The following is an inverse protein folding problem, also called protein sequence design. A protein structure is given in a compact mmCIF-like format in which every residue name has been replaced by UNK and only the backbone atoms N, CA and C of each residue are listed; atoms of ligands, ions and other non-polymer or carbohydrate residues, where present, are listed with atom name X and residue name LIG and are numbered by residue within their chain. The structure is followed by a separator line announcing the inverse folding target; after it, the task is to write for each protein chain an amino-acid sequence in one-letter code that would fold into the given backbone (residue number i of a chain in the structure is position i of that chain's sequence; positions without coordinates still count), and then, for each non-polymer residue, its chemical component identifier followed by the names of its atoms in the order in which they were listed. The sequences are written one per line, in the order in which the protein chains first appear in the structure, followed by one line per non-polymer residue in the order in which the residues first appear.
data_IF_441565486493
#
_entry.id   IF_441565486493
#
_cell.length_a   1.000
_cell.length_b   1.000
_cell.length_c   1.000
_cell.angle_alpha   90.00
_cell.angle_beta   90.00
_cell.angle_gamma   90.00
#
_symmetry.space_group_name_H-M   'P 1'
#
loop_
_entity.id
_entity.type
_entity.pdbx_description
1 polymer ?
#
# COMPACT_ATOMS: atom_id res chain seq x y z
N UNK A 1 -60.75 -22.80 0.40
CA UNK A 1 -61.10 -22.17 1.89
C UNK A 1 -60.07 -23.21 2.45
N UNK A 2 -59.49 -22.78 2.73
CA UNK A 2 -57.62 -23.33 3.59
C UNK A 2 -56.77 -22.35 4.15
N UNK A 3 -57.22 -22.18 5.64
CA UNK A 3 -57.00 -21.54 6.93
C UNK A 3 -55.54 -21.32 6.79
N UNK A 4 -54.45 -20.06 6.99
CA UNK A 4 -53.15 -19.97 7.23
C UNK A 4 -53.51 -20.05 8.76
N UNK A 5 -52.15 -20.38 9.68
CA UNK A 5 -51.89 -20.66 10.79
C UNK A 5 -50.30 -19.99 10.93
N UNK A 6 -50.12 -18.84 11.26
CA UNK A 6 -49.15 -18.27 11.81
C UNK A 6 -48.99 -18.56 13.09
N UNK A 7 -47.66 -18.97 13.38
CA UNK A 7 -47.10 -19.24 15.24
C UNK A 7 -46.02 -17.91 15.10
N UNK A 8 -46.31 -17.43 16.18
CA UNK A 8 -45.44 -15.85 16.60
C UNK A 8 -44.65 -17.22 17.58
N UNK A 9 -43.16 -17.17 17.29
CA UNK A 9 -41.90 -17.27 18.46
C UNK A 9 -41.82 -15.72 18.43
N UNK A 10 -41.78 -16.11 19.62
CA UNK A 10 -41.22 -15.16 20.85
C UNK A 10 -39.53 -15.64 21.34
N UNK A 11 -38.97 -14.57 20.79
CA UNK A 11 -37.58 -15.00 21.72
C UNK A 11 -37.15 -14.35 22.97
N UNK A 12 -36.94 -15.15 23.90
CA UNK A 12 -36.57 -15.00 25.19
C UNK A 12 -35.07 -14.52 25.17
N UNK A 13 -35.02 -13.24 26.60
CA UNK A 13 -33.86 -12.99 26.76
C UNK A 13 -32.98 -13.49 27.66
N UNK A 14 -32.27 -14.57 27.44
CA UNK A 14 -31.29 -15.51 28.34
C UNK A 14 -30.38 -14.51 29.09
N UNK A 15 -29.68 -14.27 29.80
CA UNK A 15 -28.57 -14.01 31.07
C UNK A 15 -27.53 -14.62 31.12
N UNK A 16 -27.06 -13.36 31.33
CA UNK A 16 -24.82 -13.89 31.33
C UNK A 16 -24.69 -14.18 32.47
N UNK A 17 -24.35 -15.63 32.35
CA UNK A 17 -23.62 -15.83 33.74
C UNK A 17 -21.99 -16.46 33.32
N UNK A 18 -20.89 -16.35 33.99
CA UNK A 18 -19.55 -16.22 34.45
C UNK A 18 -18.94 -17.61 33.48
N UNK A 19 -17.39 -17.52 33.45
CA UNK A 19 -16.61 -17.91 33.34
C UNK A 19 -15.29 -17.46 33.86
N UNK A 20 -15.13 -17.32 35.25
CA UNK A 20 -13.68 -17.37 35.98
C UNK A 20 -12.41 -18.19 35.07
N UNK A 21 -11.32 -17.28 34.99
CA UNK A 21 -10.19 -18.27 34.45
C UNK A 21 -9.14 -17.51 34.21
N UNK A 22 -8.06 -17.32 35.34
CA UNK A 22 -6.78 -17.24 35.05
C UNK A 22 -6.41 -15.95 35.02
N UNK A 23 -5.16 -16.43 36.36
CA UNK A 23 -4.20 -15.30 36.53
C UNK A 23 -2.65 -15.34 36.17
N UNK A 24 -2.16 -14.93 34.90
CA UNK A 24 -0.86 -14.95 34.64
C UNK A 24 0.08 -13.77 35.18
N UNK A 25 0.72 -14.64 36.66
CA UNK A 25 1.71 -13.45 36.92
C UNK A 25 2.88 -13.49 35.63
N UNK A 26 2.36 -11.62 35.75
CA UNK A 26 3.89 -11.25 34.97
C UNK A 26 5.40 -10.72 35.72
N UNK A 27 6.23 -11.89 35.94
CA UNK A 27 6.98 -11.76 36.72
C UNK A 27 7.56 -10.35 36.64
N UNK A 28 8.18 -9.30 37.13
CA UNK A 28 8.47 -8.19 36.95
C UNK A 28 10.41 -8.81 36.92
N UNK A 29 11.15 -8.62 36.06
CA UNK A 29 12.62 -8.64 35.89
C UNK A 29 13.38 -7.35 35.91
N UNK A 30 13.50 -7.42 37.67
CA UNK A 30 14.38 -6.01 38.15
C UNK A 30 16.02 -6.21 37.23
N UNK A 31 15.86 -5.41 36.73
CA UNK A 31 17.48 -4.48 35.99
C UNK A 31 18.06 -3.44 37.03
N UNK A 32 18.93 -4.24 37.71
CA UNK A 32 19.99 -3.19 38.48
C UNK A 32 20.56 -2.62 37.53
N UNK A 33 21.05 -1.19 38.42
CA UNK A 33 21.75 0.06 37.37
C UNK A 33 23.31 -0.28 37.29
N UNK A 34 24.07 0.44 36.60
CA UNK A 34 25.21 0.38 36.04
C UNK A 34 24.95 1.87 35.50
N UNK A 35 25.71 2.85 36.52
CA UNK A 35 26.45 4.32 36.36
C UNK A 35 27.45 4.14 35.95
N UNK A 36 28.17 4.29 35.03
CA UNK A 36 29.48 4.91 34.46
C UNK A 36 29.76 5.73 33.19
N UNK A 37 29.76 7.15 32.98
CA UNK A 37 30.90 7.26 32.00
C UNK A 37 30.41 7.99 30.60
N UNK A 38 29.51 8.67 30.11
CA UNK A 38 29.59 9.45 29.04
C UNK A 38 29.72 10.96 28.93
N UNK A 39 30.89 11.09 29.56
CA UNK A 39 31.38 12.82 28.95
C UNK A 39 32.06 12.93 28.26
N UNK A 40 32.32 12.89 26.96
CA UNK A 40 33.29 13.75 25.91
C UNK A 40 32.99 12.92 24.54
N UNK A 41 32.12 13.45 23.73
CA UNK A 41 32.05 13.33 22.46
C UNK A 41 30.71 14.09 21.66
N UNK A 42 30.34 14.99 22.63
CA UNK A 42 29.19 16.32 21.80
C UNK A 42 30.02 17.39 21.47
N UNK A 43 30.92 17.76 21.38
CA UNK A 43 31.56 19.27 20.91
C UNK A 43 32.36 19.48 19.07
N UNK A 44 31.84 18.05 18.51
CA UNK A 44 32.38 18.03 17.41
C UNK A 44 30.82 18.16 16.44
N UNK A 45 29.86 17.56 16.74
CA UNK A 45 28.72 17.72 15.74
C UNK A 45 27.85 18.78 15.50
N UNK A 46 28.10 19.86 16.52
CA UNK A 46 26.81 21.18 16.58
C UNK A 46 27.85 22.52 15.43
N UNK A 47 29.11 22.10 15.10
CA UNK A 47 30.05 23.29 14.44
C UNK A 47 29.65 22.87 12.91
N UNK A 48 29.15 21.56 12.30
CA UNK A 48 28.72 21.13 10.63
C UNK A 48 27.02 21.28 11.02
N UNK A 49 26.30 21.58 11.75
CA UNK A 49 25.07 22.05 11.40
C UNK A 49 24.73 23.50 11.12
N UNK A 50 25.93 24.19 11.84
CA UNK A 50 25.40 25.31 12.23
C UNK A 50 26.02 26.39 10.84
N UNK A 51 27.58 25.47 10.29
CA UNK A 51 27.47 26.34 8.87
C UNK A 51 26.83 26.22 7.50
N UNK A 52 25.70 25.75 7.43
CA UNK A 52 24.98 25.28 6.42
C UNK A 52 23.27 25.96 6.82
N UNK A 53 23.40 26.72 7.84
CA UNK A 53 22.01 27.37 8.13
C UNK A 53 22.46 28.87 8.44
N UNK A 54 23.59 29.15 8.07
CA UNK A 54 23.98 30.38 8.19
C UNK A 54 24.11 31.17 7.12
N UNK A 55 23.41 30.74 5.38
CA UNK A 55 23.33 31.82 4.46
C UNK A 55 21.65 31.47 4.08
N UNK A 56 21.47 32.71 4.40
CA UNK A 56 19.72 33.12 3.71
C UNK A 56 18.45 33.31 4.81
N UNK A 57 19.01 33.45 6.27
CA UNK A 57 17.65 33.74 7.31
C UNK A 57 17.64 35.39 7.59
N UNK A 58 18.60 36.21 6.95
CA UNK A 58 18.76 37.85 7.41
C UNK A 58 17.15 38.65 6.78
N UNK A 59 16.65 38.12 5.83
CA UNK A 59 15.25 39.04 5.22
C UNK A 59 13.97 38.11 5.15
N UNK A 60 13.72 36.75 6.32
CA UNK A 60 12.95 36.61 5.84
C UNK A 60 11.47 37.18 7.04
N UNK A 61 10.42 37.91 6.11
CA UNK A 61 9.69 38.56 7.04
C UNK A 61 9.12 38.13 8.18
N UNK A 62 8.93 39.11 9.11
CA UNK A 62 8.69 38.47 10.96
C UNK A 62 7.56 37.68 10.70
N UNK A 63 6.61 37.83 10.13
CA UNK A 63 5.65 36.96 10.10
C UNK A 63 5.68 35.83 9.55
N UNK A 64 6.74 35.26 9.00
CA UNK A 64 7.24 33.64 8.63
C UNK A 64 7.74 33.18 9.94
N UNK A 65 8.70 33.87 11.09
CA UNK A 65 9.33 33.80 12.09
C UNK A 65 8.31 33.30 13.17
N UNK A 66 6.74 33.86 12.86
CA UNK A 66 5.89 33.64 13.88
C UNK A 66 4.72 32.43 13.51
N UNK A 67 4.81 31.69 14.61
CA UNK A 67 3.98 30.21 14.56
C UNK A 67 2.40 30.65 14.34
N UNK A 68 1.88 30.95 13.06
CA UNK A 68 0.41 30.75 13.51
C UNK A 68 -0.43 29.56 13.89
N UNK A 69 -1.18 29.53 15.07
CA UNK A 69 -2.06 28.10 15.04
C UNK A 69 -2.72 28.29 14.17
N UNK A 70 -3.37 26.80 13.86
CA UNK A 70 -4.16 26.57 12.47
C UNK A 70 -5.54 27.14 12.71
N UNK A 71 -5.96 27.14 13.68
CA UNK A 71 -7.42 28.30 13.77
C UNK A 71 -7.21 29.08 13.90
N UNK A 72 -6.25 30.28 14.52
CA UNK A 72 -6.04 31.31 14.13
C UNK A 72 -5.69 31.71 12.75
N UNK A 73 -5.38 31.32 11.66
CA UNK A 73 -5.23 31.45 10.03
C UNK A 73 -6.63 31.78 9.90
N UNK A 74 -6.32 33.02 8.68
CA UNK A 74 -7.76 33.30 8.23
C UNK A 74 -8.41 32.43 7.12
N UNK A 75 -9.88 32.07 7.19
CA UNK A 75 -10.36 31.02 6.79
C UNK A 75 -9.92 31.13 5.33
N UNK A 76 -9.59 31.54 4.16
CA UNK A 76 -9.46 31.56 2.67
C UNK A 76 -8.43 30.62 3.01
N UNK A 77 -7.02 30.64 4.41
CA UNK A 77 -5.87 29.96 4.14
C UNK A 77 -6.02 28.76 4.62
N UNK A 78 -7.21 28.65 5.54
CA UNK A 78 -7.73 26.83 6.74
C UNK A 78 -8.43 26.16 5.09
N UNK A 79 -9.19 26.66 4.43
CA UNK A 79 -9.99 25.94 3.04
C UNK A 79 -9.03 26.19 2.55
N UNK A 80 -8.10 26.43 2.12
CA UNK A 80 -6.53 26.18 0.84
C UNK A 80 -5.98 24.88 1.41
N UNK A 81 -5.65 25.30 2.96
CA UNK A 81 -4.73 24.01 3.30
C UNK A 81 -5.66 22.72 3.32
N UNK A 82 -7.08 22.45 3.44
CA UNK A 82 -8.10 21.43 3.69
C UNK A 82 -8.30 21.04 2.64
N UNK A 83 -8.35 21.46 1.13
CA UNK A 83 -8.04 21.02 -0.18
C UNK A 83 -6.74 20.56 -0.23
N UNK A 84 -5.76 21.02 0.00
CA UNK A 84 -4.76 20.86 -0.46
C UNK A 84 -4.33 19.28 0.55
N UNK A 85 -4.65 19.27 1.77
CA UNK A 85 -4.58 18.13 2.44
C UNK A 85 -5.79 16.95 1.77
N UNK A 86 -6.42 17.75 1.61
CA UNK A 86 -8.08 16.41 1.09
C UNK A 86 -7.18 16.08 -0.36
N UNK A 87 -6.75 16.39 -1.19
CA UNK A 87 -5.69 15.79 -2.31
C UNK A 87 -4.58 15.22 -2.18
N UNK A 88 -4.25 14.83 -0.94
CA UNK A 88 -3.23 13.74 -0.73
C UNK A 88 -3.49 12.69 -1.00
N UNK A 89 -2.52 11.84 -1.92
CA UNK A 89 -2.82 10.57 -2.18
C UNK A 89 -3.25 9.54 -0.97
N UNK A 90 -4.24 8.96 -0.90
CA UNK A 90 -4.87 7.84 0.51
C UNK A 90 -5.11 6.60 -0.79
N UNK A 91 -4.59 5.73 -0.06
CA UNK A 91 -5.05 4.22 -0.22
C UNK A 91 -6.03 3.54 0.67
N UNK A 92 -7.05 2.96 -0.23
CA UNK A 92 -8.39 2.54 0.13
C UNK A 92 -8.02 0.90 -0.12
N UNK A 93 -7.50 0.13 1.40
CA UNK A 93 -7.28 -1.26 0.65
C UNK A 93 -8.41 -1.80 1.19
N UNK A 94 -8.15 -3.17 0.33
CA UNK A 94 -9.36 -4.18 0.45
C UNK A 94 -8.21 -5.28 0.77
N UNK A 95 -8.49 -6.28 1.87
CA UNK A 95 -8.25 -7.52 2.05
C UNK A 95 -9.26 -8.44 1.51
N UNK A 96 -8.64 -9.46 0.61
CA UNK A 96 -8.98 -11.20 0.86
C UNK A 96 -9.39 -11.48 1.97
N UNK A 97 -10.32 -12.28 2.27
CA UNK A 97 -10.64 -13.03 3.49
C UNK A 97 -11.36 -13.93 3.26
N UNK A 98 -11.12 -15.41 3.68
CA UNK A 98 -12.09 -16.86 3.08
C UNK A 98 -13.56 -16.19 3.74
N UNK A 99 -14.09 -16.80 2.70
CA UNK A 99 -15.97 -16.39 3.04
C UNK A 99 -16.31 -17.63 4.46
N UNK A 100 -16.49 -16.89 5.80
CA UNK A 100 -16.71 -17.99 6.64
C UNK A 100 -17.78 -18.98 6.56
N UNK A 101 -18.78 -18.79 5.56
CA UNK A 101 -20.48 -19.17 6.03
C UNK A 101 -20.64 -20.23 4.66
N UNK A 102 -19.85 -20.29 3.48
CA UNK A 102 -20.33 -20.99 2.41
C UNK A 102 -20.13 -22.42 2.35
N UNK A 103 -20.53 -23.08 3.38
CA UNK A 103 -20.81 -24.65 3.31
C UNK A 103 -21.81 -25.12 2.19
N UNK A 104 -22.47 -24.13 1.26
CA UNK A 104 -23.56 -24.33 0.50
C UNK A 104 -22.88 -24.04 -0.93
N UNK A 105 -21.42 -23.12 -1.60
CA UNK A 105 -21.39 -22.51 -2.31
C UNK A 105 -20.27 -23.61 -2.98
N UNK A 106 -20.13 -24.33 -3.50
CA UNK A 106 -19.41 -25.40 -4.47
C UNK A 106 -18.21 -25.15 -4.65
N UNK A 107 -17.50 -23.90 -3.88
CA UNK A 107 -16.47 -23.81 -4.80
C UNK A 107 -15.80 -23.17 -2.92
N UNK A 108 -14.92 -23.66 -2.08
CA UNK A 108 -14.52 -23.04 -0.59
C UNK A 108 -13.18 -22.05 -1.06
N UNK A 109 -13.07 -22.07 -2.74
CA UNK A 109 -11.69 -21.73 -2.68
C UNK A 109 -11.99 -20.26 -3.10
N UNK A 110 -12.95 -19.54 -3.18
CA UNK A 110 -12.80 -18.04 -3.58
C UNK A 110 -13.51 -17.12 -1.98
N UNK A 111 -12.40 -16.47 -2.12
CA UNK A 111 -11.98 -15.12 -1.07
C UNK A 111 -12.96 -14.21 -1.07
N UNK A 112 -14.07 -13.51 -0.16
CA UNK A 112 -14.71 -12.20 -0.04
C UNK A 112 -14.08 -10.84 0.03
N UNK A 113 -13.98 -9.57 -0.57
CA UNK A 113 -13.66 -9.01 0.03
C UNK A 113 -14.09 -7.92 0.86
N UNK A 114 -12.86 -7.88 2.14
CA UNK A 114 -13.27 -7.07 3.57
C UNK A 114 -12.64 -5.98 2.94
N UNK A 115 -13.33 -4.51 3.41
CA UNK A 115 -12.64 -3.55 3.41
C UNK A 115 -11.75 -2.99 4.60
N UNK A 116 -10.63 -2.90 4.85
CA UNK A 116 -9.50 -2.36 6.26
C UNK A 116 -10.52 -0.81 6.21
N UNK A 117 -10.29 -1.54 8.13
CA UNK A 117 -11.34 -0.62 8.75
C UNK A 117 -10.62 0.76 8.79
N UNK A 118 -9.60 1.25 8.59
CA UNK A 118 -8.98 2.69 8.52
C UNK A 118 -8.93 3.25 7.44
N UNK A 119 -9.65 2.48 6.36
CA UNK A 119 -10.16 3.27 4.53
C UNK A 119 -11.30 3.91 4.71
N UNK A 120 -11.98 3.59 5.57
CA UNK A 120 -13.45 3.43 5.63
C UNK A 120 -13.88 5.02 5.46
N UNK A 121 -13.04 5.46 6.38
CA UNK A 121 -13.36 7.19 6.51
C UNK A 121 -12.05 7.93 6.22
N UNK A 122 -12.01 9.15 5.54
CA UNK A 122 -10.77 10.13 5.77
C UNK A 122 -10.88 10.42 6.91
N UNK A 123 -9.06 10.94 7.59
CA UNK A 123 -9.40 11.27 9.14
C UNK A 123 -9.79 12.61 8.80
N UNK A 124 -9.31 13.04 7.59
CA UNK A 124 -9.85 15.08 7.19
C UNK A 124 -11.51 15.10 8.11
N UNK A 125 -12.44 13.94 7.48
CA UNK A 125 -13.65 13.98 8.00
C UNK A 125 -14.13 14.24 9.25
N UNK A 126 -13.47 13.88 10.02
CA UNK A 126 -13.53 14.00 11.70
C UNK A 126 -12.39 14.75 12.33
N UNK A 127 -11.86 15.67 11.72
CA UNK A 127 -10.84 16.74 12.37
C UNK A 127 -12.05 17.79 12.85
N UNK A 128 -12.97 18.70 12.21
CA UNK A 128 -13.74 19.77 12.35
C UNK A 128 -15.10 19.70 11.49
N UNK A 129 -16.11 20.76 12.12
CA UNK A 129 -17.16 21.18 11.33
C UNK A 129 -16.87 21.99 9.48
N UNK A 130 -15.40 22.55 9.87
CA UNK A 130 -15.06 22.98 8.71
C UNK A 130 -14.25 21.86 6.99
N UNK A 131 -13.57 21.37 8.01
CA UNK A 131 -12.77 20.18 7.87
C UNK A 131 -13.55 18.99 6.93
N UNK A 132 -14.77 19.03 7.66
CA UNK A 132 -16.00 17.85 7.20
C UNK A 132 -16.62 18.66 6.29
N UNK A 133 -16.91 20.19 6.17
CA UNK A 133 -17.40 21.02 4.75
C UNK A 133 -16.77 20.72 3.10
N UNK A 134 -15.83 20.78 3.41
CA UNK A 134 -14.38 21.21 2.68
C UNK A 134 -14.88 19.75 1.85
N UNK A 135 -14.33 18.92 2.50
CA UNK A 135 -13.83 17.09 2.25
C UNK A 135 -15.29 16.95 1.84
N UNK A 136 -16.44 17.12 1.86
CA UNK A 136 -17.52 16.67 1.59
C UNK A 136 -18.30 16.76 0.06
N UNK A 137 -16.84 17.82 -0.27
CA UNK A 137 -17.45 18.39 -1.60
C UNK A 137 -16.78 17.54 -2.78
N UNK A 138 -15.62 16.79 -1.99
CA UNK A 138 -14.71 15.71 -2.61
C UNK A 138 -14.84 14.60 -2.98
N UNK A 139 -15.22 14.08 -1.81
CA UNK A 139 -15.17 12.68 -1.24
C UNK A 139 -17.04 12.13 -1.55
N UNK A 140 -16.79 10.76 -2.66
CA UNK A 140 -18.07 10.28 -3.02
C UNK A 140 -18.30 9.48 -2.21
N UNK A 141 -19.72 8.69 -1.85
CA UNK A 141 -19.81 7.58 -0.93
C UNK A 141 -20.06 6.17 -2.33
N UNK A 142 -19.35 5.87 -2.27
CA UNK A 142 -19.04 4.23 -3.10
C UNK A 142 -19.71 3.10 -2.56
N UNK A 143 -20.27 2.30 -3.24
CA UNK A 143 -21.01 0.75 -2.86
C UNK A 143 -20.69 0.17 -3.86
N UNK A 144 -19.96 -1.15 -3.75
CA UNK A 144 -19.71 -2.10 -5.16
C UNK A 144 -21.02 -3.36 -4.42
N UNK A 145 -21.36 -4.15 -5.32
CA UNK A 145 -22.41 -5.26 -4.92
C UNK A 145 -21.12 -6.03 -3.97
N UNK A 146 -20.45 -6.83 -4.10
CA UNK A 146 -19.33 -7.27 -3.33
C UNK A 146 -18.64 -6.24 -2.26
N UNK A 147 -18.49 -5.28 -2.41
CA UNK A 147 -17.77 -4.14 -1.80
C UNK A 147 -18.48 -3.43 -0.92
N UNK A 148 -17.86 -3.59 0.59
CA UNK A 148 -18.64 -2.64 1.98
C UNK A 148 -18.44 -1.34 0.80
N UNK A 149 -19.27 -0.24 1.66
CA UNK A 149 -19.50 0.82 1.75
C UNK A 149 -18.28 1.79 2.03
N UNK A 150 -17.74 2.48 0.99
CA UNK A 150 -16.31 3.60 1.61
C UNK A 150 -16.92 4.68 1.05
N UNK A 151 -15.66 5.82 1.57
CA UNK A 151 -15.84 7.22 0.71
C UNK A 151 -14.52 6.80 -0.28
N UNK A 152 -14.40 7.74 -1.03
CA UNK A 152 -14.02 7.97 -2.52
C UNK A 152 -13.52 9.10 -2.76
N UNK A 153 -12.60 9.66 -2.96
CA UNK A 153 -11.85 11.56 -3.95
C UNK A 153 -11.67 10.46 -4.93
N UNK A 154 -12.18 10.34 -6.40
CA UNK A 154 -11.66 10.14 -7.79
C UNK A 154 -10.45 10.82 -7.92
N UNK A 155 -9.92 12.36 -7.53
CA UNK A 155 -9.13 12.88 -8.11
C UNK A 155 -7.76 12.74 -7.39
N UNK A 156 -7.19 11.68 -6.22
CA UNK A 156 -6.33 11.20 -5.26
C UNK A 156 -6.10 9.76 -4.69
N UNK A 157 -7.20 9.31 -4.60
CA UNK A 157 -7.58 7.88 -3.88
C UNK A 157 -7.36 7.36 -4.95
N UNK A 158 -6.60 6.00 -4.25
CA UNK A 158 -5.97 4.36 -5.20
C UNK A 158 -6.55 3.32 -4.45
N UNK A 159 -7.81 2.56 -4.91
CA UNK A 159 -8.35 1.47 -4.50
C UNK A 159 -6.94 0.35 -4.90
N UNK A 160 -6.86 -0.27 -3.41
CA UNK A 160 -5.68 -1.19 -3.35
C UNK A 160 -6.17 -2.44 -2.79
N UNK A 161 -6.07 -3.68 -3.73
CA UNK A 161 -6.35 -5.13 -3.42
C UNK A 161 -5.03 -5.67 -3.58
N UNK A 162 -4.97 -6.40 -2.19
CA UNK A 162 -3.55 -7.09 -1.96
C UNK A 162 -4.13 -7.92 -0.48
N UNK A 163 -3.48 -8.57 0.04
CA UNK A 163 -3.31 -9.43 1.15
C UNK A 163 -3.22 -11.41 0.71
N UNK A 164 -3.11 -11.75 1.54
CA UNK A 164 -2.55 -13.35 1.37
C UNK A 164 -3.37 -14.24 0.29
N UNK A 165 -4.78 -13.91 0.48
CA UNK A 165 -5.35 -15.05 -0.71
C UNK A 165 -5.85 -14.21 -1.50
N UNK A 166 -5.22 -13.26 -2.74
CA UNK A 166 -5.85 -12.69 -3.86
C UNK A 166 -6.66 -13.68 -4.62
N UNK A 167 -7.62 -13.24 -5.60
CA UNK A 167 -8.58 -14.53 -6.34
C UNK A 167 -9.19 -13.35 -7.07
N UNK A 168 -8.80 -13.50 -8.72
CA UNK A 168 -8.92 -12.25 -9.67
C UNK A 168 -10.53 -12.35 -9.52
N UNK A 169 -11.35 -13.41 -9.38
CA UNK A 169 -12.99 -13.28 -9.41
C UNK A 169 -13.58 -12.53 -8.43
N UNK A 170 -13.02 -12.34 -6.90
CA UNK A 170 -13.34 -11.34 -6.30
C UNK A 170 -12.69 -10.01 -6.69
N UNK A 171 -11.68 -10.22 -7.26
CA UNK A 171 -11.39 -8.75 -7.69
C UNK A 171 -12.65 -7.90 -9.04
N UNK A 172 -13.11 -9.19 -10.01
CA UNK A 172 -14.24 -8.76 -10.84
C UNK A 172 -15.24 -8.39 -10.38
N UNK A 173 -15.98 -9.04 -9.20
CA UNK A 173 -16.81 -8.99 -8.22
C UNK A 173 -16.62 -7.68 -7.23
N UNK A 174 -15.32 -7.15 -7.56
CA UNK A 174 -15.55 -5.47 -6.94
C UNK A 174 -15.76 -4.57 -8.35
N UNK A 175 -15.64 -4.98 -9.24
CA UNK A 175 -15.85 -3.92 -10.36
C UNK A 175 -17.45 -3.98 -10.87
N UNK A 176 -18.40 -5.51 -10.38
CA UNK A 176 -19.25 -5.58 -10.89
C UNK A 176 -20.34 -4.50 -10.74
N UNK A 177 -21.01 -4.06 -11.89
CA UNK A 177 -21.65 -3.08 -11.88
C UNK A 177 -21.80 -1.53 -10.58
N UNK A 178 -20.36 -1.63 -10.94
CA UNK A 178 -19.87 -0.17 -10.26
C UNK A 178 -20.13 0.78 -11.44
N UNK A 179 -20.96 1.84 -11.70
CA UNK A 179 -20.85 3.14 -12.57
C UNK A 179 -19.88 4.14 -12.29
N UNK A 180 -19.37 4.42 -10.88
CA UNK A 180 -18.67 5.12 -10.93
C UNK A 180 -17.13 5.34 -11.43
N UNK A 181 -16.83 6.31 -11.89
CA UNK A 181 -15.43 6.26 -12.54
C UNK A 181 -14.20 5.50 -11.38
N UNK A 182 -13.22 4.95 -11.35
CA UNK A 182 -12.31 4.42 -10.95
C UNK A 182 -10.51 4.36 -11.83
N UNK A 183 -10.44 5.77 -11.48
CA UNK A 183 -9.42 6.27 -11.96
C UNK A 183 -8.34 5.10 -11.67
N UNK A 184 -7.81 5.28 -10.48
CA UNK A 184 -6.39 4.37 -10.14
C UNK A 184 -6.73 3.02 -9.58
N UNK A 185 -5.84 1.91 -9.88
CA UNK A 185 -6.23 0.79 -9.33
C UNK A 185 -4.65 0.26 -9.14
N UNK A 186 -4.62 -0.42 -7.68
CA UNK A 186 -2.94 -0.79 -7.00
C UNK A 186 -3.69 -2.64 -6.79
N UNK A 187 -3.08 -3.19 -7.41
CA UNK A 187 -2.94 -4.88 -7.13
C UNK A 187 -1.80 -5.57 -6.96
N UNK A 188 -1.76 -6.21 -5.37
CA UNK A 188 -0.94 -7.16 -5.12
C UNK A 188 -0.23 -7.97 -5.84
N UNK A 189 0.86 -8.03 -6.27
CA UNK A 189 1.33 -9.16 -7.23
C UNK A 189 2.60 -10.29 -6.90
N UNK A 190 2.58 -9.38 -5.13
CA UNK A 190 3.72 -10.14 -4.32
C UNK A 190 3.24 -11.52 -4.06
N UNK A 191 2.54 -11.81 -3.93
CA UNK A 191 1.68 -13.25 -3.26
C UNK A 191 1.76 -13.78 -4.39
N UNK A 192 2.12 -15.46 -4.26
CA UNK A 192 1.96 -16.59 -5.31
C UNK A 192 0.60 -16.70 -5.44
N UNK A 193 0.12 -16.13 -6.41
CA UNK A 193 -1.54 -16.31 -6.48
C UNK A 193 -2.17 -17.33 -6.30
N UNK A 194 -2.58 -17.68 -5.83
CA UNK A 194 -3.21 -19.11 -5.33
C UNK A 194 -4.20 -19.03 -6.78
N UNK A 195 -4.14 -20.65 -6.89
CA UNK A 195 -4.92 -20.50 -8.26
C UNK A 195 -6.95 -20.33 -8.16
N UNK A 196 -7.34 -19.59 -7.72
CA UNK A 196 -8.69 -19.45 -7.18
C UNK A 196 -9.66 -19.70 -8.27
N UNK A 197 -9.14 -19.87 -9.13
CA UNK A 197 -10.63 -20.30 -10.15
C UNK A 197 -10.02 -20.55 -11.83
N UNK A 198 -9.55 -21.85 -11.72
CA UNK A 198 -9.34 -22.69 -13.03
C UNK A 198 -8.08 -22.18 -13.71
N UNK A 199 -7.73 -23.00 -14.50
CA UNK A 199 -6.19 -23.60 -14.71
C UNK A 199 -5.49 -22.64 -15.77
N UNK A 200 -6.50 -21.01 -15.85
CA UNK A 200 -5.75 -20.22 -17.20
C UNK A 200 -4.84 -19.30 -15.85
N UNK A 201 -4.02 -18.50 -16.94
CA UNK A 201 -2.81 -17.65 -16.04
C UNK A 201 -3.94 -16.25 -15.64
N UNK A 202 -3.71 -16.28 -14.41
CA UNK A 202 -3.85 -15.09 -13.41
C UNK A 202 -3.77 -14.10 -13.68
N UNK A 203 -2.44 -13.54 -14.51
CA UNK A 203 -2.60 -12.37 -15.14
C UNK A 203 -3.36 -12.51 -16.10
N UNK A 204 -3.62 -12.84 -16.77
CA UNK A 204 -4.88 -12.44 -18.15
C UNK A 204 -6.40 -12.19 -17.66
N UNK A 205 -6.57 -13.16 -16.13
CA UNK A 205 -7.36 -12.90 -15.57
C UNK A 205 -7.85 -11.54 -14.89
N UNK A 206 -6.62 -11.18 -13.92
CA UNK A 206 -6.39 -10.00 -13.57
C UNK A 206 -6.84 -8.82 -14.32
N UNK A 207 -6.02 -8.80 -15.39
CA UNK A 207 -6.20 -7.50 -16.55
C UNK A 207 -7.58 -7.45 -17.35
N UNK A 208 -8.50 -9.31 -17.26
CA UNK A 208 -9.73 -9.27 -17.63
C UNK A 208 -10.40 -8.48 -16.56
N UNK A 209 -10.30 -8.73 -15.41
CA UNK A 209 -11.47 -8.21 -14.15
C UNK A 209 -11.12 -6.42 -14.59
N UNK A 210 -10.13 -6.23 -14.65
CA UNK A 210 -9.86 -4.59 -15.08
C UNK A 210 -10.65 -4.19 -16.33
N UNK A 211 -10.39 -4.91 -17.49
CA UNK A 211 -10.84 -4.24 -19.01
C UNK A 211 -12.35 -4.32 -19.27
N UNK A 212 -12.50 -5.69 -18.56
CA UNK A 212 -13.98 -6.51 -18.51
C UNK A 212 -14.37 -7.63 -19.90
N UNK A 213 -15.10 -8.27 -19.68
CA UNK A 213 -14.91 -9.49 -20.74
C UNK A 213 -16.11 -9.16 -21.91
N UNK A 214 -15.89 -9.37 -22.93
CA UNK A 214 -16.24 -8.73 -24.56
C UNK A 214 -17.91 -9.62 -24.47
N UNK A 215 -18.03 -10.61 -24.10
CA UNK A 215 -19.32 -11.40 -23.34
C UNK A 215 -19.45 -11.88 -22.37
N UNK A 216 -20.08 -10.57 -21.35
CA UNK A 216 -20.99 -11.22 -20.11
C UNK A 216 -21.71 -12.36 -19.79
N UNK A 217 -22.22 -12.68 -18.76
CA UNK A 217 -23.03 -13.19 -18.80
C UNK A 217 -24.36 -12.60 -18.80
N UNK A 218 -24.70 -11.57 -19.15
CA UNK A 218 -25.89 -10.85 -19.98
C UNK A 218 -26.01 -10.77 -21.15
N UNK A 219 -26.23 -11.69 -21.91
CA UNK A 219 -26.58 -11.82 -23.23
C UNK A 219 -27.12 -11.11 -23.70
N UNK A 220 -28.23 -9.82 -22.70
CA UNK A 220 -28.86 -8.79 -23.48
C UNK A 220 -28.44 -7.87 -24.08
N UNK A 221 -27.01 -7.07 -23.51
CA UNK A 221 -26.00 -6.25 -24.42
C UNK A 221 -24.59 -6.71 -24.80
N UNK A 222 -25.03 -7.35 -26.02
CA UNK A 222 -23.40 -7.88 -26.42
C UNK A 222 -22.59 -6.98 -27.04
N UNK A 223 -22.22 -5.75 -26.68
CA UNK A 223 -21.39 -4.99 -26.75
C UNK A 223 -21.48 -4.14 -24.97
N UNK A 224 -21.85 -4.75 -24.20
CA UNK A 224 -21.66 -4.18 -22.99
C UNK A 224 -20.54 -5.30 -22.28
N UNK A 225 -19.27 -4.37 -21.87
CA UNK A 225 -18.25 -5.25 -20.79
C UNK A 225 -19.03 -5.56 -19.62
N UNK A 226 -19.07 -6.94 -19.22
CA UNK A 226 -19.15 -6.92 -17.74
C UNK A 226 -18.00 -6.87 -16.71
N UNK A 227 -18.46 -6.63 -15.84
CA UNK A 227 -16.96 -6.29 -14.82
C UNK A 227 -15.97 -4.89 -15.10
N UNK A 228 -16.22 -4.45 -15.76
CA UNK A 228 -15.06 -3.41 -16.22
C UNK A 228 -14.67 -2.60 -15.00
N UNK A 229 -13.88 -1.98 -14.84
CA UNK A 229 -13.35 -1.01 -14.09
C UNK A 229 -13.73 0.60 -14.77
N UNK A 230 -14.82 1.26 -14.86
CA UNK A 230 -14.70 2.37 -15.74
C UNK A 230 -14.20 3.56 -15.10
N UNK A 231 -13.63 4.51 -16.59
CA UNK A 231 -12.70 5.28 -16.06
C UNK A 231 -11.00 5.35 -15.46
N UNK A 232 -10.70 4.06 -15.83
CA UNK A 232 -9.37 3.27 -15.10
C UNK A 232 -8.41 4.26 -16.45
N UNK A 233 -7.62 4.73 -15.23
CA UNK A 233 -6.27 5.72 -16.08
C UNK A 233 -5.05 5.33 -15.45
N UNK A 234 -4.92 4.54 -14.35
CA UNK A 234 -3.55 4.21 -13.73
C UNK A 234 -3.44 2.86 -13.01
N UNK A 235 -2.77 1.79 -13.60
CA UNK A 235 -2.51 0.50 -12.86
C UNK A 235 -1.48 0.51 -11.97
N UNK A 236 -1.37 0.23 -11.00
CA UNK A 236 -0.27 0.04 -9.94
C UNK A 236 0.09 -1.35 -9.82
N UNK A 237 0.99 -2.13 -9.95
CA UNK A 237 1.33 -3.42 -9.76
C UNK A 237 2.34 -3.54 -8.66
N UNK A 238 1.68 -4.03 -7.50
CA UNK A 238 2.39 -3.71 -6.32
C UNK A 238 3.70 -5.09 -6.42
N UNK A 239 4.55 -4.85 -6.43
CA UNK A 239 5.40 -6.05 -5.87
C UNK A 239 5.63 -5.53 -4.00
N UNK A 240 6.19 -7.05 -3.49
CA UNK A 240 6.68 -7.16 -2.41
C UNK A 240 8.15 -6.18 -2.37
N UNK A 241 8.32 -5.57 -0.88
CA UNK A 241 9.56 -5.30 -0.76
C UNK A 241 10.02 -5.43 0.63
N UNK A 242 11.36 -6.33 1.25
CA UNK A 242 11.38 -6.60 2.34
C UNK A 242 11.21 -5.33 3.65
N UNK A 243 12.27 -4.46 3.35
CA UNK A 243 12.13 -3.67 4.17
C UNK A 243 11.19 -2.76 4.65
N UNK A 244 10.03 -3.17 4.01
CA UNK A 244 8.91 -2.44 3.98
C UNK A 244 7.82 -3.38 3.69
N UNK A 245 7.84 -4.56 3.89
CA UNK A 245 6.79 -5.60 4.35
C UNK A 245 5.78 -5.37 5.06
N UNK A 246 4.70 -4.98 4.34
CA UNK A 246 2.87 -4.47 4.68
C UNK A 246 2.00 -4.91 4.52
N UNK A 247 1.38 -5.38 5.48
CA UNK A 247 0.11 -6.13 5.09
C UNK A 247 -1.07 -5.44 5.01
N UNK A 248 -1.61 -5.04 4.04
CA UNK A 248 -2.93 -4.47 3.77
C UNK A 248 -3.67 -3.68 5.08
N UNK A 249 -3.42 -4.33 5.95
CA UNK A 249 -4.40 -4.53 7.14
C UNK A 249 -3.71 -3.32 8.23
N UNK A 250 -2.82 -3.20 8.06
CA UNK A 250 -1.70 -2.27 8.50
C UNK A 250 -1.42 -0.79 7.51
N UNK A 251 -1.80 -1.32 6.37
CA UNK A 251 -1.95 -0.11 5.35
C UNK A 251 -2.35 1.71 6.31
N UNK A 252 -1.64 2.92 6.47
CA UNK A 252 -2.18 3.50 7.43
C UNK A 252 -2.21 4.95 6.43
N UNK A 253 -2.73 6.03 6.89
CA UNK A 253 -2.15 7.21 6.11
C UNK A 253 -0.86 7.70 5.18
N UNK A 254 -0.14 7.23 6.17
CA UNK A 254 1.47 7.57 5.63
C UNK A 254 2.34 6.63 4.92
N UNK A 255 1.42 5.78 4.53
CA UNK A 255 1.94 4.73 3.46
C UNK A 255 1.58 5.02 1.85
N UNK A 256 2.24 5.23 1.21
CA UNK A 256 2.03 6.34 -0.67
C UNK A 256 2.98 4.95 -1.56
N UNK A 257 3.05 4.67 -2.52
CA UNK A 257 3.54 4.16 -3.76
C UNK A 257 4.87 4.76 -3.95
N UNK A 258 5.72 3.87 -4.58
CA UNK A 258 7.17 4.15 -4.85
C UNK A 258 7.76 3.50 -5.92
N UNK A 259 8.43 3.92 -6.93
CA UNK A 259 8.85 2.56 -7.99
C UNK A 259 9.65 1.45 -7.55
N UNK A 260 9.04 0.15 -7.92
CA UNK A 260 9.40 -0.94 -7.39
C UNK A 260 11.51 -0.97 -7.87
N UNK A 261 11.83 -1.17 -6.61
CA UNK A 261 12.95 -1.30 -7.12
C UNK A 261 13.56 -2.28 -7.35
N UNK A 262 12.93 -3.16 -7.36
CA UNK A 262 13.29 -4.81 -8.02
C UNK A 262 12.13 -5.63 -9.32
N UNK A 263 12.62 -6.68 -9.31
CA UNK A 263 11.43 -7.37 -10.07
C UNK A 263 10.32 -8.25 -9.25
N UNK A 264 10.84 -8.22 -7.82
CA UNK A 264 10.45 -9.02 -7.35
C UNK A 264 11.73 -9.52 -6.46
N UNK A 265 11.00 -10.29 -5.17
CA UNK A 265 12.00 -10.95 -3.76
C UNK A 265 12.00 -12.35 -3.97
N UNK A 266 11.55 -13.33 -5.42
CA UNK A 266 11.60 -14.14 -5.49
C UNK A 266 11.47 -14.96 -6.75
N UNK A 267 11.77 -16.50 -7.31
CA UNK A 267 11.73 -16.62 -8.81
C UNK A 267 10.17 -16.57 -9.16
N UNK A 268 9.27 -16.72 -8.57
CA UNK A 268 7.81 -16.93 -8.68
C UNK A 268 7.40 -15.51 -9.11
N UNK A 269 7.95 -14.55 -7.92
CA UNK A 269 7.42 -13.09 -8.04
C UNK A 269 7.73 -12.31 -9.70
N UNK A 270 9.50 -12.59 -9.76
CA UNK A 270 10.14 -12.76 -10.90
C UNK A 270 9.41 -12.91 -12.33
N UNK A 271 8.90 -14.10 -12.02
CA UNK A 271 8.50 -14.63 -13.21
C UNK A 271 6.68 -14.23 -13.58
N UNK A 272 5.95 -13.96 -12.47
CA UNK A 272 4.58 -13.55 -12.27
C UNK A 272 4.73 -11.63 -12.93
N UNK A 273 6.15 -11.21 -12.58
CA UNK A 273 6.10 -9.61 -13.27
C UNK A 273 6.34 -9.77 -14.82
N UNK A 274 6.78 -10.83 -14.85
CA UNK A 274 7.09 -10.69 -16.42
C UNK A 274 6.16 -11.31 -17.51
N UNK A 275 5.19 -12.20 -16.50
CA UNK A 275 3.93 -12.58 -16.73
C UNK A 275 3.13 -10.95 -17.44
N UNK A 276 3.22 -10.02 -16.02
CA UNK A 276 2.29 -9.05 -16.54
C UNK A 276 2.87 -7.72 -17.54
N UNK A 277 4.31 -7.83 -17.85
CA UNK A 277 4.79 -7.19 -18.58
C UNK A 277 4.88 -7.46 -20.12
N UNK A 278 4.50 -8.85 -19.97
CA UNK A 278 4.10 -9.36 -21.56
C UNK A 278 2.26 -8.89 -21.90
N UNK A 279 1.48 -9.52 -21.03
CA UNK A 279 0.51 -8.53 -20.98
C UNK A 279 0.28 -7.48 -21.23
N UNK A 280 1.04 -6.76 -20.50
CA UNK A 280 1.51 -4.88 -20.82
C UNK A 280 1.72 -4.66 -22.04
N UNK A 281 2.39 -5.53 -22.27
CA UNK A 281 2.99 -5.17 -24.14
C UNK A 281 2.13 -5.30 -25.26
N UNK A 282 1.37 -6.61 -24.74
CA UNK A 282 0.22 -6.45 -26.04
C UNK A 282 -0.92 -6.05 -25.93
N UNK A 283 -1.43 -5.24 -24.93
CA UNK A 283 -2.27 -4.16 -24.42
C UNK A 283 -1.92 -3.19 -25.26
N UNK A 284 -0.37 -2.44 -24.95
CA UNK A 284 0.39 -1.73 -26.02
C UNK A 284 -0.45 -1.48 -27.16
N UNK A 285 0.70 -2.48 -28.16
CA UNK A 285 0.10 -3.26 -29.21
C UNK A 285 -1.16 -3.36 -30.28
N UNK A 286 -2.15 -3.11 -28.68
CA UNK A 286 -3.65 -3.09 -29.41
C UNK A 286 -3.80 -4.71 -29.71
N UNK A 287 -3.06 -6.16 -29.26
CA UNK A 287 -2.88 -6.93 -29.83
C UNK A 287 -4.26 -7.75 -28.57
N UNK A 288 -4.91 -8.16 -28.89
CA UNK A 288 -6.57 -9.19 -28.11
C UNK A 288 -5.14 -10.08 -27.08
N UNK A 289 -6.50 -10.00 -26.19
CA UNK A 289 -6.21 -10.73 -24.87
C UNK A 289 -6.38 -12.13 -25.31
N UNK A 290 -5.87 -12.97 -24.00
CA UNK A 290 -6.87 -14.22 -23.73
C UNK A 290 -8.21 -14.39 -23.62
N UNK A 291 -8.78 -13.14 -23.40
CA UNK A 291 -10.20 -12.97 -22.78
C UNK A 291 -11.05 -12.34 -24.59
N UNK A 292 -10.48 -11.77 -25.35
CA UNK A 292 -11.23 -11.15 -26.70
C UNK A 292 -10.33 -9.84 -26.92
N UNK A 293 -11.04 -8.81 -27.20
CA UNK A 293 -10.19 -7.85 -28.24
C UNK A 293 -10.23 -6.60 -26.80
N UNK A 294 -9.21 -5.98 -26.50
CA UNK A 294 -8.69 -5.12 -25.71
C UNK A 294 -10.15 -4.00 -25.52
N UNK A 295 -10.43 -3.54 -24.61
CA UNK A 295 -11.51 -2.54 -24.47
C UNK A 295 -10.39 -1.01 -24.30
N UNK A 296 -9.47 -0.62 -24.13
CA UNK A 296 -8.14 0.04 -24.05
C UNK A 296 -7.60 0.33 -25.22
N UNK A 297 -8.18 1.27 -26.02
CA UNK A 297 -7.57 1.51 -27.23
C UNK A 297 -7.33 3.26 -27.36
N UNK A 298 -6.07 3.47 -28.29
CA UNK A 298 -5.55 4.89 -27.88
C UNK A 298 -5.48 5.27 -26.94
N UNK A 299 -6.18 6.69 -26.56
CA UNK A 299 -5.96 7.27 -25.27
C UNK A 299 -6.62 7.00 -24.38
N UNK A 300 -7.67 5.87 -24.13
CA UNK A 300 -8.60 5.40 -23.04
C UNK A 300 -7.36 4.13 -22.68
N UNK A 301 -5.65 4.18 -22.91
CA UNK A 301 -4.80 3.27 -22.29
C UNK A 301 -4.44 3.98 -20.92
N UNK A 302 -4.45 2.73 -19.82
CA UNK A 302 -3.81 3.23 -18.69
C UNK A 302 -2.88 2.92 -18.41
N UNK A 303 -1.88 3.95 -17.87
CA UNK A 303 -0.78 3.95 -18.01
C UNK A 303 -0.11 2.40 -16.62
N UNK A 304 0.90 1.77 -16.77
CA UNK A 304 1.29 0.57 -15.98
C UNK A 304 2.50 0.72 -14.68
N UNK A 305 2.24 1.12 -13.75
CA UNK A 305 3.78 1.07 -13.11
C UNK A 305 3.75 0.24 -12.02
N UNK A 306 5.74 -0.80 -11.96
CA UNK A 306 5.59 -1.16 -10.52
C UNK A 306 5.76 -0.53 -9.56
N UNK A 307 5.19 -1.06 -8.70
CA UNK A 307 5.29 -0.02 -7.23
C UNK A 307 5.82 -0.70 -6.17
N UNK A 308 6.50 -0.41 -5.33
CA UNK A 308 6.43 -0.74 -3.49
C UNK A 308 5.45 0.01 -2.61
N UNK A 309 5.14 -0.19 -1.56
CA UNK A 309 4.35 0.20 -0.56
C UNK A 309 5.48 0.47 -0.16
N UNK A 310 5.75 1.80 0.44
CA UNK A 310 6.99 2.87 1.86
C UNK A 310 6.36 3.89 2.24
N UNK A 311 6.61 3.88 3.56
CA UNK A 311 6.39 5.09 4.68
C UNK A 311 7.26 6.29 4.36
N UNK A 312 6.24 7.51 4.08
CA UNK A 312 6.89 8.21 3.73
C UNK A 312 6.71 9.32 5.43
N UNK A 313 7.75 9.76 6.07
CA UNK A 313 7.25 10.87 6.55
C UNK A 313 8.41 12.38 6.34
N UNK A 314 7.14 12.88 6.34
CA UNK A 314 7.77 14.67 6.44
C UNK A 314 9.25 14.73 6.21
N UNK A 315 10.06 14.99 5.36
CA UNK A 315 11.77 15.08 5.37
C UNK A 315 12.69 14.00 5.19
N UNK A 316 11.69 13.01 5.28
CA UNK A 316 12.47 11.57 5.75
C UNK A 316 12.13 10.93 4.30
N UNK A 317 12.92 10.03 3.18
CA UNK A 317 13.02 9.62 2.25
C UNK A 317 13.31 7.51 2.85
N UNK A 318 12.29 6.85 1.63
CA UNK A 318 13.20 5.65 1.89
C UNK A 318 13.26 4.89 0.44
N UNK A 319 14.44 4.24 0.20
CA UNK A 319 15.15 3.98 -0.90
C UNK A 319 15.77 2.26 -0.60
N UNK A 320 15.24 1.74 -1.58
CA UNK A 320 16.08 0.56 -1.59
C UNK A 320 17.16 0.08 -2.55
N UNK A 321 17.83 -0.83 -2.27
CA UNK A 321 19.04 -1.13 -3.15
C UNK A 321 18.79 -2.35 -2.98
N UNK A 322 19.02 -3.26 -4.29
CA UNK A 322 18.97 -4.62 -4.61
C UNK A 322 20.66 -4.94 -4.59
N UNK A 323 20.50 -5.86 -4.12
CA UNK A 323 21.84 -6.84 -3.63
C UNK A 323 22.00 -8.40 -3.80
N UNK A 324 23.05 -9.15 -4.39
CA UNK A 324 22.84 -10.33 -4.10
C UNK A 324 23.60 -10.70 -2.52
N UNK A 325 23.08 -12.15 -2.61
CA UNK A 325 22.99 -12.92 -0.86
C UNK A 325 24.68 -12.39 -0.24
N UNK A 326 25.54 -13.33 -1.45
CA UNK A 326 26.51 -12.75 -0.58
C UNK A 326 26.86 -11.57 -0.17
N UNK A 327 26.56 -10.37 -1.43
CA UNK A 327 26.62 -8.92 -1.03
C UNK A 327 26.12 -8.52 1.00
N UNK A 328 25.14 -9.07 0.56
CA UNK A 328 24.27 -8.70 2.29
C UNK A 328 25.12 -9.58 3.03
N UNK A 329 25.60 -10.32 2.83
CA UNK A 329 26.46 -11.24 4.06
C UNK A 329 27.77 -10.81 3.95
N UNK A 330 28.62 -10.06 3.33
CA UNK A 330 29.70 -9.34 3.60
C UNK A 330 29.63 -7.97 3.88
N UNK A 331 28.73 -7.21 3.40
CA UNK A 331 28.14 -6.26 4.23
C UNK A 331 27.71 -6.63 5.82
N UNK A 332 27.48 -7.46 6.45
CA UNK A 332 27.23 -7.74 7.53
C UNK A 332 28.23 -8.42 7.91
N UNK A 333 28.72 -9.34 7.75
CA UNK A 333 30.14 -10.01 8.40
C UNK A 333 31.30 -8.87 8.34
N UNK A 334 31.65 -8.86 7.30
CA UNK A 334 32.66 -8.19 6.89
C UNK A 334 33.45 -6.73 7.02
N UNK A 335 32.06 -5.86 6.21
CA UNK A 335 31.83 -4.23 6.05
C UNK A 335 30.81 -3.86 7.74
N UNK A 336 30.72 -4.86 8.80
CA UNK A 336 29.94 -3.97 9.50
C UNK A 336 30.50 -2.79 9.80
N UNK A 337 32.17 -2.16 10.10
CA UNK A 337 32.55 -0.81 10.59
C UNK A 337 32.18 0.39 9.49
N UNK A 338 32.42 0.05 8.08
CA UNK A 338 31.83 1.01 7.35
C UNK A 338 29.98 1.35 7.21
N UNK A 339 29.40 0.22 7.66
CA UNK A 339 27.70 0.67 7.82
C UNK A 339 27.81 1.02 8.63
N UNK A 340 28.23 1.29 10.18
CA UNK A 340 28.27 2.12 11.12
C UNK A 340 28.42 3.21 10.59
N UNK A 341 30.01 3.75 10.36
CA UNK A 341 30.33 4.68 9.44
C UNK A 341 29.36 5.53 8.34
N UNK A 342 29.15 5.04 8.06
CA UNK A 342 28.08 5.49 6.79
C UNK A 342 26.71 6.22 7.72
N UNK A 343 26.20 5.15 8.55
CA UNK A 343 24.95 5.79 9.42
C UNK A 343 25.60 6.63 10.06
N UNK A 344 26.40 6.93 11.10
CA UNK A 344 26.93 8.14 11.56
C UNK A 344 26.77 9.45 10.94
N UNK A 345 27.92 9.20 9.67
CA UNK A 345 28.32 10.35 8.55
C UNK A 345 26.77 11.05 8.12
N UNK A 346 25.92 9.91 7.52
CA UNK A 346 24.56 10.44 6.82
C UNK A 346 23.69 10.62 7.72
N UNK A 347 23.77 10.08 8.82
CA UNK A 347 22.40 10.17 9.69
C UNK A 347 21.18 9.28 9.16
N UNK A 348 21.57 8.41 8.33
CA UNK A 348 20.76 7.49 7.64
C UNK A 348 20.93 5.96 8.63
N UNK A 349 19.22 5.61 8.75
CA UNK A 349 19.23 3.58 8.65
C UNK A 349 19.39 3.21 7.99
N UNK A 350 20.28 2.22 8.13
CA UNK A 350 20.48 1.14 6.92
C UNK A 350 20.10 -0.19 8.30
N UNK A 351 19.25 -1.07 6.53
CA UNK A 351 18.41 -1.75 7.15
C UNK A 351 18.97 -3.12 6.44
N UNK A 352 19.82 -3.93 6.79
CA UNK A 352 20.55 -5.03 5.77
C UNK A 352 19.22 -6.26 6.23
N UNK A 353 19.06 -6.77 5.36
CA UNK A 353 17.41 -7.50 5.31
C UNK A 353 18.05 -9.28 6.28
N UNK A 354 17.29 -9.72 6.91
CA UNK A 354 17.58 -10.69 7.40
C UNK A 354 17.16 -11.80 5.72
N UNK A 355 17.95 -13.05 5.66
CA UNK A 355 16.82 -13.99 4.49
C UNK A 355 15.77 -14.57 5.02
N UNK A 356 14.58 -14.71 4.00
CA UNK A 356 13.28 -15.26 4.85
C UNK A 356 13.36 -16.43 3.65
N UNK A 357 13.28 -16.71 2.48
CA UNK A 357 13.39 -17.44 1.58
C UNK A 357 14.43 -18.33 0.72
N UNK A 358 14.27 -19.23 0.68
CA UNK A 358 15.50 -20.32 0.12
C UNK A 358 15.90 -19.52 -1.14
N UNK A 359 14.96 -18.88 -2.14
CA UNK A 359 14.54 -18.93 -3.08
C UNK A 359 14.64 -17.45 -3.44
N UNK A 360 15.19 -16.64 -2.07
CA UNK A 360 14.99 -15.04 -2.28
C UNK A 360 15.96 -14.37 -3.40
N UNK A 361 16.10 -13.47 -4.34
CA UNK A 361 16.93 -13.10 -4.71
C UNK A 361 15.77 -12.01 -5.95
N UNK A 362 16.46 -10.46 -5.86
CA UNK A 362 17.39 -10.23 -5.15
C UNK A 362 17.33 -9.92 -4.07
N UNK A 363 18.09 -9.58 -2.89
CA UNK A 363 17.58 -9.30 -1.17
C UNK A 363 18.06 -7.82 -1.52
N UNK A 364 16.68 -7.11 -0.62
CA UNK A 364 16.76 -5.37 -0.58
C UNK A 364 17.00 -4.86 0.58
N UNK A 365 18.40 -3.89 0.28
CA UNK A 365 19.03 -3.12 1.81
C UNK A 365 18.06 -2.08 1.65
N UNK A 366 17.33 -1.80 2.57
CA UNK A 366 16.38 -0.74 3.07
C UNK A 366 17.09 0.39 3.46
N UNK A 367 17.29 1.87 3.15
CA UNK A 367 17.90 3.13 3.57
C UNK A 367 17.28 4.02 3.74
N UNK A 368 16.91 4.66 5.01
CA UNK A 368 16.15 5.30 5.48
C UNK A 368 16.80 6.66 5.76
N UNK A 369 16.84 8.22 5.76
CA UNK A 369 16.94 9.16 6.03
C UNK A 369 16.62 10.64 5.29
N UNK A 370 17.11 11.98 5.62
CA UNK A 370 17.19 12.85 4.46
C UNK A 370 17.13 12.23 2.89
N UNK A 371 16.96 13.11 2.15
CA UNK A 371 16.89 12.44 1.01
C UNK A 371 18.39 12.81 0.39
N UNK A 372 19.53 13.86 1.08
CA UNK A 372 20.82 14.05 0.62
C UNK A 372 21.19 12.98 1.40
N UNK A 373 21.07 12.55 2.61
CA UNK A 373 21.81 11.68 3.22
C UNK A 373 21.75 10.11 2.82
N UNK A 374 20.25 9.69 2.19
CA UNK A 374 20.11 8.50 1.37
C UNK A 374 21.20 8.67 0.28
N UNK A 375 20.91 9.43 -0.55
CA UNK A 375 21.94 9.48 -1.99
C UNK A 375 22.70 9.45 -1.57
N UNK A 376 23.65 9.86 -0.60
CA UNK A 376 25.19 9.66 -0.75
C UNK A 376 25.26 8.32 0.28
N UNK A 377 24.31 7.71 1.01
CA UNK A 377 24.72 6.41 1.40
C UNK A 377 24.35 5.18 0.32
N UNK A 378 23.36 5.64 -0.46
CA UNK A 378 22.69 4.58 -1.31
C UNK A 378 24.15 4.40 -2.56
N UNK A 379 24.95 5.63 -3.43
CA UNK A 379 25.99 5.40 -3.48
C UNK A 379 27.47 4.96 -3.14
N UNK A 380 27.60 4.96 -1.89
CA UNK A 380 28.65 4.10 -1.69
C UNK A 380 28.22 2.94 -1.03
N UNK A 381 27.10 2.53 -0.77
CA UNK A 381 27.16 0.83 -0.70
C UNK A 381 27.32 0.58 -1.80
N UNK A 382 26.55 1.00 -3.30
CA UNK A 382 26.58 0.39 -4.78
C UNK A 382 28.17 0.65 -5.28
N UNK A 383 28.95 1.92 -4.68
CA UNK A 383 30.39 1.23 -5.13
C UNK A 383 31.15 0.25 -4.60
N UNK A 384 30.79 -0.06 -2.85
CA UNK A 384 31.46 -1.00 -2.52
C UNK A 384 31.31 -2.14 -3.09
N UNK A 385 29.90 -2.32 -3.07
CA UNK A 385 29.45 -3.74 -4.08
C UNK A 385 29.94 -3.83 -5.17
N UNK A 386 29.94 -2.86 -6.12
CA UNK A 386 30.66 -3.20 -7.36
C UNK A 386 32.00 -3.71 -7.41
N UNK A 387 32.86 -3.10 -6.56
CA UNK A 387 35.00 -3.39 -6.17
C UNK A 387 34.46 -4.87 -5.83
N UNK A 388 33.28 -5.71 -5.82
CA UNK A 388 33.49 -7.20 -5.33
C UNK A 388 33.19 -8.00 -6.16
N UNK A 389 32.70 -7.68 -7.33
CA UNK A 389 32.75 -8.51 -8.51
C UNK A 389 33.17 -8.04 -9.55
#
# INVERSE_FOLDING_TARGET
MGASGAKDVKLGESAVDGIVGDNGELEAVKTSGGTDTAESTTKNSETLFNAATQSTSENLPESLLKFHPFNRLPPEVRLKIWRLVANYQRIIAFEFVESPNDDEVVNPFHSTLKLNSRSKFPPLLRVNRESYGECRKLYQKRKGYYVPTYLYNPCTDVLYFGGPSYCSCALSKAFWRVEDDTPRVAIDISIPLAKCCGGESIVAQTMSALHGYKNGPDDREPNKRSFHCQGLKEILLVTESRPLAMIPSRIRPAITFRPASTIGITKAQAALRKEFEFEIAKIQDENPSLFGPNAWVGDDKPTFSFVNLARDKAGEVFETLAASRSEVNELKVHHSSFINDLRRSTGCKIILPHQKYDDEFPMEIGIKGTKGGVEVCRRKIQDMISLQT
#
